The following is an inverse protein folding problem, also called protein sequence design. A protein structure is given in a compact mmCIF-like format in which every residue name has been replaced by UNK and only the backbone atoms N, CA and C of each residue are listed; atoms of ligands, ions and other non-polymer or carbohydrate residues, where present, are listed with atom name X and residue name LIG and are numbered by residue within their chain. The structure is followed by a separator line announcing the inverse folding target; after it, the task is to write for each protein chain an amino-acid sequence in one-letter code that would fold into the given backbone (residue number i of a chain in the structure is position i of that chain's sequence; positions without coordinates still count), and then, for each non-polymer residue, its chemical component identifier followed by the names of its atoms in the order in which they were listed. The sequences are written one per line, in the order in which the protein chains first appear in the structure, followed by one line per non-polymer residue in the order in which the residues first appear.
data_IF_085694338403
#
_entry.id   IF_085694338403
#
_cell.length_a   1.000
_cell.length_b   1.000
_cell.length_c   1.000
_cell.angle_alpha   90.00
_cell.angle_beta   90.00
_cell.angle_gamma   90.00
#
_symmetry.space_group_name_H-M   'P 1'
#
loop_
_entity.id
_entity.type
_entity.pdbx_description
1 polymer ?
#
# COMPACT_ATOMS: atom_id res chain seq x y z
N UNK A 1 -4.44 -0.50 12.84
CA UNK A 1 -5.19 1.04 12.42
C UNK A 1 -5.18 0.24 11.06
N UNK A 2 -6.12 0.84 10.11
CA UNK A 2 -6.87 0.09 8.73
C UNK A 2 -6.48 1.13 7.93
N UNK A 3 -5.97 0.97 6.65
CA UNK A 3 -5.44 1.70 5.73
C UNK A 3 -6.04 1.20 4.84
N UNK A 4 -7.30 2.10 3.66
CA UNK A 4 -7.34 1.65 2.16
C UNK A 4 -6.09 2.32 1.66
N UNK A 5 -6.03 1.89 0.58
CA UNK A 5 -5.16 1.80 -0.68
C UNK A 5 -5.49 2.20 -1.97
N UNK A 6 -5.88 2.82 -2.68
CA UNK A 6 -5.98 3.21 -4.01
C UNK A 6 -5.29 2.72 -5.10
N UNK A 7 -5.12 2.09 -5.46
CA UNK A 7 -3.86 2.18 -6.71
C UNK A 7 -4.63 2.12 -7.71
N UNK A 8 -4.62 3.45 -8.94
CA UNK A 8 -5.50 3.27 -10.24
C UNK A 8 -4.00 3.27 -10.85
N UNK A 9 -4.07 2.77 -12.38
CA UNK A 9 -3.15 2.64 -13.81
C UNK A 9 -2.39 3.91 -14.00
N UNK A 10 -2.27 4.71 -13.48
CA UNK A 10 -0.70 5.60 -13.98
C UNK A 10 0.34 4.97 -14.20
N UNK A 11 1.14 5.83 -14.26
CA UNK A 11 2.76 5.52 -14.60
C UNK A 11 3.08 4.93 -13.17
N UNK A 12 2.68 5.29 -12.40
CA UNK A 12 2.99 5.30 -10.99
C UNK A 12 2.53 4.24 -10.23
N UNK A 13 1.99 3.05 -10.86
CA UNK A 13 1.05 1.99 -10.08
C UNK A 13 2.59 1.26 -8.99
N UNK A 14 3.68 1.21 -9.86
CA UNK A 14 4.71 0.39 -9.45
C UNK A 14 4.89 1.28 -7.54
N UNK A 15 4.70 2.48 -7.33
CA UNK A 15 4.87 2.69 -6.14
C UNK A 15 4.07 2.45 -5.30
N UNK A 16 2.58 2.27 -5.59
CA UNK A 16 1.74 1.74 -4.74
C UNK A 16 2.26 0.16 -4.71
N UNK A 17 2.74 -0.75 -5.14
CA UNK A 17 3.02 -2.11 -5.14
C UNK A 17 4.34 -1.70 -3.84
N UNK A 18 5.02 -1.04 -4.04
CA UNK A 18 6.31 -0.78 -3.11
C UNK A 18 5.66 -0.52 -1.63
N UNK A 19 4.93 0.52 -1.84
CA UNK A 19 4.20 1.59 -0.82
C UNK A 19 3.53 0.04 0.25
N UNK A 20 2.64 -1.01 -0.58
CA UNK A 20 2.10 -2.53 0.37
C UNK A 20 3.18 -3.36 1.04
N UNK A 21 4.41 -3.33 -0.08
CA UNK A 21 5.60 -3.90 0.70
C UNK A 21 5.55 -3.17 2.30
N UNK A 22 5.74 -2.25 1.92
CA UNK A 22 6.63 -1.73 3.30
C UNK A 22 5.80 -1.48 4.69
N UNK A 23 4.85 -1.38 4.25
CA UNK A 23 3.00 -0.56 4.94
C UNK A 23 2.81 -2.29 5.96
N UNK A 24 3.43 -3.85 4.86
CA UNK A 24 3.14 -5.05 5.37
C UNK A 24 4.29 -4.98 6.58
N UNK A 25 5.14 -4.23 6.72
CA UNK A 25 6.26 -4.59 7.55
C UNK A 25 5.85 -4.02 8.92
N UNK A 26 5.18 -3.19 8.76
CA UNK A 26 4.55 -1.87 9.37
C UNK A 26 3.42 -3.11 11.08
N UNK A 27 3.79 -2.84 12.14
CA UNK A 27 3.34 -4.07 13.03
C UNK A 27 2.14 -3.21 13.41
N UNK A 28 0.48 -3.81 13.52
CA UNK A 28 -0.56 -3.08 13.57
C UNK A 28 -1.14 -2.28 12.73
N UNK A 29 -0.68 -2.44 11.10
CA UNK A 29 -1.22 -1.77 10.48
C UNK A 29 -2.07 -2.90 9.44
N UNK A 30 -2.88 -2.84 9.10
CA UNK A 30 -4.03 -3.74 8.13
C UNK A 30 -4.40 -2.56 6.72
N UNK A 31 -4.18 -3.56 5.24
CA UNK A 31 -4.19 -3.03 3.87
C UNK A 31 -5.50 -3.41 3.76
N UNK A 32 -6.38 -1.99 3.14
CA UNK A 32 -7.69 -2.99 1.96
C UNK A 32 -7.21 -2.66 0.99
#
# INVERSE_FOLDING_TARGET
MRLIVGISGASGAIYGVRLLEVLKECPGVETH
#
